data_IF_136331144287
#
_entry.id   IF_136331144287
#
_cell.length_a   1.000
_cell.length_b   1.000
_cell.length_c   1.000
_cell.angle_alpha   90.00
_cell.angle_beta   90.00
_cell.angle_gamma   90.00
#
_symmetry.space_group_name_H-M   'P 1'
#
loop_
_entity.id
_entity.type
_entity.pdbx_description
1 polymer ?
#
# COMPACT_ATOMS: atom_id res chain seq x y z
N UNK A 1 21.27 -0.78 0.05
CA UNK A 1 20.51 -0.84 0.95
C UNK A 1 19.60 -0.40 0.13
N UNK A 2 17.88 -0.53 0.31
CA UNK A 2 17.11 0.07 -0.12
C UNK A 2 16.58 1.34 0.55
N UNK A 3 16.26 2.41 -0.27
CA UNK A 3 15.58 3.35 0.55
C UNK A 3 14.58 3.32 1.52
N UNK A 4 13.59 1.97 1.08
CA UNK A 4 12.43 2.30 2.49
C UNK A 4 13.68 1.59 4.04
N UNK A 5 14.82 0.70 3.42
CA UNK A 5 15.32 0.59 4.68
C UNK A 5 15.86 1.47 5.85
N UNK A 6 16.71 2.56 5.24
CA UNK A 6 16.99 4.23 5.20
C UNK A 6 15.94 4.16 5.85
N UNK A 7 14.68 4.66 5.54
CA UNK A 7 13.88 5.71 5.61
C UNK A 7 13.34 4.73 7.09
N UNK A 8 13.18 3.16 6.91
CA UNK A 8 12.84 2.61 8.70
C UNK A 8 13.96 3.06 9.67
N UNK A 9 14.81 3.01 9.64
CA UNK A 9 16.50 3.67 10.08
C UNK A 9 16.03 4.90 10.80
N UNK A 10 15.81 6.01 10.12
CA UNK A 10 15.73 6.91 10.31
C UNK A 10 13.93 7.68 10.90
N UNK A 11 13.25 6.75 11.14
CA UNK A 11 11.54 6.45 11.40
C UNK A 11 11.00 7.50 10.73
N UNK A 12 10.95 7.91 9.17
CA UNK A 12 10.38 8.26 8.29
C UNK A 12 9.76 7.27 7.54
N UNK A 13 8.87 6.82 7.40
CA UNK A 13 8.57 5.48 6.72
C UNK A 13 6.86 5.69 6.39
N UNK A 14 6.47 5.44 5.44
CA UNK A 14 5.08 5.55 4.84
C UNK A 14 4.46 4.54 5.64
N UNK A 15 5.13 3.74 6.30
CA UNK A 15 3.82 2.55 7.23
C UNK A 15 3.86 3.39 8.52
N UNK A 16 4.35 4.08 9.24
CA UNK A 16 4.41 4.52 10.23
C UNK A 16 3.28 6.32 10.01
N UNK A 17 3.31 6.52 9.00
CA UNK A 17 1.77 7.85 9.33
C UNK A 17 0.91 7.15 9.48
N UNK A 18 0.13 8.28 10.40
CA UNK A 18 -0.96 8.17 11.50
C UNK A 18 -2.03 7.91 10.38
N UNK A 19 -2.66 9.00 9.25
CA UNK A 19 -3.63 8.78 8.55
C UNK A 19 -3.63 7.79 7.58
N UNK A 20 -2.81 7.04 7.29
CA UNK A 20 -2.38 6.44 5.92
C UNK A 20 -3.02 5.21 5.88
N UNK A 21 -4.03 4.10 5.37
CA UNK A 21 -4.37 3.38 5.36
C UNK A 21 -3.76 2.57 4.21
N UNK A 22 -3.80 0.85 4.75
CA UNK A 22 -2.76 -0.02 4.07
C UNK A 22 -3.81 -0.90 3.59
N UNK A 23 -4.66 -0.58 2.36
CA UNK A 23 -5.47 -1.29 1.70
C UNK A 23 -4.74 -2.84 1.66
N UNK A 24 -5.76 -3.97 2.08
CA UNK A 24 -5.30 -5.42 1.81
C UNK A 24 -6.88 -5.54 0.73
N UNK A 25 -6.43 -6.53 -0.36
CA UNK A 25 -7.02 -7.48 -1.35
C UNK A 25 -6.97 -8.49 -0.37
N UNK A 26 -8.11 -9.58 -0.91
CA UNK A 26 -8.14 -11.12 -0.99
C UNK A 26 -6.85 -12.01 -1.23
N UNK A 27 -6.29 -11.51 -2.68
CA UNK A 27 -5.21 -12.05 -3.04
C UNK A 27 -3.70 -11.50 -2.01
N UNK A 28 -4.14 -10.00 -1.10
CA UNK A 28 -3.04 -9.80 0.11
C UNK A 28 -2.80 -10.62 1.43
N UNK A 29 -4.58 -10.74 1.69
CA UNK A 29 -4.44 -11.72 2.79
C UNK A 29 -4.15 -13.05 2.63
N UNK A 30 -4.72 -13.84 1.48
CA UNK A 30 -4.22 -14.85 1.19
C UNK A 30 -2.50 -15.32 0.85
N UNK A 31 -1.36 -14.54 0.26
CA UNK A 31 -0.26 -14.15 0.18
C UNK A 31 0.69 -13.85 1.66
N UNK A 32 -0.13 -13.51 2.62
CA UNK A 32 0.26 -12.77 3.67
C UNK A 32 -0.06 -14.05 4.66
N UNK A 33 -1.03 -14.50 4.81
CA UNK A 33 -1.64 -15.77 5.82
C UNK A 33 -0.53 -16.90 5.45
N UNK A 34 -0.18 -17.38 4.18
CA UNK A 34 0.62 -17.89 3.48
C UNK A 34 2.29 -17.63 4.35
N UNK A 35 2.72 -16.76 4.82
CA UNK A 35 3.78 -16.54 5.01
C UNK A 35 3.56 -16.39 6.86
N UNK A 36 2.35 -16.25 7.06
CA UNK A 36 2.37 -16.19 8.94
C UNK A 36 1.80 -17.54 9.17
N UNK A 37 2.07 -18.36 8.47
CA UNK A 37 1.57 -19.89 8.95
C UNK A 37 0.06 -20.29 8.89
N UNK A 38 -0.69 -19.59 8.21
CA UNK A 38 -2.42 -19.35 8.08
C UNK A 38 -3.18 -18.49 8.63
N UNK A 39 -2.26 -17.91 9.67
CA UNK A 39 -2.44 -16.42 10.41
C UNK A 39 -3.49 -15.41 9.38
N UNK A 40 -4.82 -14.99 10.15
CA UNK A 40 -5.23 -13.71 9.31
C UNK A 40 -5.92 -12.61 10.63
N UNK A 41 -5.54 -12.85 11.37
CA UNK A 41 -5.33 -11.60 12.82
C UNK A 41 -5.23 -10.33 12.11
N UNK A 42 -4.52 -9.95 11.30
CA UNK A 42 -3.46 -9.31 11.18
C UNK A 42 -4.19 -7.39 9.91
N UNK A 43 -5.13 -8.04 9.77
CA UNK A 43 -6.48 -7.47 8.98
C UNK A 43 -7.54 -7.12 9.24
N UNK A 44 -8.56 -5.73 8.99
CA UNK A 44 -9.86 -5.92 9.70
C UNK A 44 -10.81 -4.66 8.70
N UNK A 45 -11.89 -4.83 8.57
CA UNK A 45 -12.83 -3.79 8.22
C UNK A 45 -12.70 -2.18 9.26
N UNK A 46 -12.11 -1.39 8.51
CA UNK A 46 -12.58 -0.25 9.19
C UNK A 46 -12.95 1.28 8.30
N UNK A 47 -13.31 2.22 8.99
CA UNK A 47 -13.16 3.49 7.92
C UNK A 47 -12.45 4.32 8.23
N UNK A 48 -12.14 4.52 6.78
CA UNK A 48 -11.07 5.87 6.47
C UNK A 48 -10.74 6.84 7.58
N UNK A 49 -9.74 6.66 8.03
CA UNK A 49 -9.51 7.78 9.20
C UNK A 49 -9.42 9.09 8.40
N UNK A 50 -8.72 9.13 7.45
CA UNK A 50 -8.29 10.18 6.04
C UNK A 50 -9.51 10.11 5.09
N UNK A 51 -10.31 11.12 5.15
CA UNK A 51 -11.48 11.80 4.49
C UNK A 51 -11.11 11.86 2.81
N UNK A 52 -9.93 11.75 2.63
CA UNK A 52 -9.31 11.69 1.37
C UNK A 52 -9.53 10.44 0.85
N UNK A 53 -9.52 9.11 1.45
CA UNK A 53 -9.87 8.08 0.99
C UNK A 53 -11.40 8.03 0.27
N UNK A 54 -11.95 8.96 0.54
CA UNK A 54 -13.86 8.93 -0.29
C UNK A 54 -13.51 10.04 -1.18
N UNK A 55 -12.70 10.61 -1.28
CA UNK A 55 -12.36 11.61 -2.56
C UNK A 55 -12.06 10.98 -3.72
N UNK A 56 -12.42 10.59 -4.86
CA UNK A 56 -11.98 9.83 -5.39
C UNK A 56 -11.72 9.92 -7.17
N UNK A 57 -12.44 11.19 -7.56
CA UNK A 57 -13.36 11.30 -8.64
C UNK A 57 -12.64 11.40 -9.65
N UNK A 58 -10.96 10.72 -9.58
CA UNK A 58 -10.13 10.32 -10.85
C UNK A 58 -9.98 9.38 -11.11
N UNK A 59 -10.65 8.36 -10.01
CA UNK A 59 -10.37 6.57 -10.12
C UNK A 59 -12.30 6.01 -9.36
N UNK A 60 -13.28 6.46 -9.84
CA UNK A 60 -14.71 6.33 -9.39
C UNK A 60 -14.88 4.48 -9.52
N UNK A 61 -14.33 3.84 -9.81
CA UNK A 61 -13.78 2.56 -9.18
C UNK A 61 -12.86 2.17 -8.02
N UNK A 62 -12.65 2.88 -7.45
CA UNK A 62 -11.82 2.78 -6.56
C UNK A 62 -13.22 2.25 -5.29
N UNK A 63 -13.45 2.84 -5.11
CA UNK A 63 -14.48 3.32 -3.38
C UNK A 63 -15.52 2.26 -3.92
N UNK A 64 -16.25 1.88 -5.03
CA UNK A 64 -16.75 1.00 -5.46
C UNK A 64 -16.52 -0.92 -5.19
N UNK A 65 -15.13 -0.66 -5.48
CA UNK A 65 -14.31 -2.39 -5.24
C UNK A 65 -13.91 -2.73 -3.70
N UNK A 66 -13.74 -1.14 -2.88
CA UNK A 66 -12.77 -1.17 -2.06
C UNK A 66 -13.65 -1.02 -0.61
N UNK A 67 -15.05 -0.49 -0.29
CA UNK A 67 -15.78 0.03 0.35
C UNK A 67 -16.94 -0.75 0.81
N UNK A 68 -17.61 -0.83 1.77
CA UNK A 68 -18.61 -1.79 2.04
C UNK A 68 -19.79 -0.54 2.24
N UNK A 69 -21.02 -1.55 1.63
CA UNK A 69 -22.07 -0.49 2.33
C UNK A 69 -22.16 0.45 3.82
N UNK A 70 -21.41 0.14 4.41
CA UNK A 70 -21.29 0.76 6.09
C UNK A 70 -20.18 1.67 6.17
N UNK A 71 -19.30 1.76 4.78
CA UNK A 71 -18.66 2.50 4.82
C UNK A 71 -17.21 2.12 5.45
N UNK A 72 -16.81 0.56 5.55
CA UNK A 72 -15.84 -0.08 6.09
C UNK A 72 -14.95 -0.48 4.87
N UNK A 73 -13.45 -0.46 4.83
CA UNK A 73 -12.61 -1.15 4.26
C UNK A 73 -11.92 -1.77 5.05
N UNK A 74 -11.46 -3.07 3.72
CA UNK A 74 -10.16 -4.05 4.15
C UNK A 74 -8.85 -3.18 4.46
N UNK A 75 -8.66 -2.99 5.91
CA UNK A 75 -6.83 -2.88 5.93
C UNK A 75 -6.04 -3.09 6.76
N UNK A 76 -4.68 -3.35 6.64
CA UNK A 76 -3.69 -3.77 7.83
C UNK A 76 -4.42 -3.29 8.85
N UNK A 77 -4.32 -3.95 9.93
CA UNK A 77 -3.94 -3.76 11.34
C UNK A 77 -3.25 -2.59 11.43
N UNK A 78 -3.32 -1.85 12.10
CA UNK A 78 -2.01 -0.64 13.10
C UNK A 78 -1.52 -1.36 14.68
N UNK A 79 -0.43 -1.24 15.18
CA UNK A 79 0.12 -1.26 16.19
C UNK A 79 -0.51 0.08 17.16
N UNK A 80 -0.27 -0.36 18.91
CA UNK A 80 -0.61 1.14 19.30
C UNK A 80 0.10 2.88 19.48
N UNK A 81 1.17 2.17 18.59
CA UNK A 81 1.86 3.76 18.38
C UNK A 81 1.46 4.41 16.64
N UNK A 82 0.71 3.40 16.29
CA UNK A 82 -0.29 3.74 14.95
C UNK A 82 0.70 3.56 13.45
N UNK A 83 1.44 2.41 13.60
CA UNK A 83 2.75 2.14 12.99
C UNK A 83 1.52 0.89 11.89
N UNK A 84 1.98 0.42 10.95
CA UNK A 84 1.52 -0.91 9.94
C UNK A 84 2.33 -2.28 10.97
N UNK A 85 1.63 -2.58 11.97
CA UNK A 85 1.38 -4.43 12.20
C UNK A 85 3.27 -5.21 11.81
N UNK A 86 3.22 -4.90 10.97
CA UNK A 86 4.39 -5.38 9.90
C UNK A 86 5.86 -4.55 9.84
N UNK A 87 5.82 -3.58 10.39
CA UNK A 87 6.82 -2.42 10.38
C UNK A 87 7.71 -3.11 11.49
N UNK A 88 9.50 -3.38 11.06
CA UNK A 88 10.40 -3.73 12.26
C UNK A 88 11.20 -2.02 11.96
N UNK A 89 12.27 -1.76 12.72
CA UNK A 89 13.63 -1.42 12.90
C UNK A 89 13.78 -1.61 12.01
N UNK A 90 14.20 -2.89 10.40
CA UNK A 90 14.65 -2.22 9.37
C UNK A 90 13.70 -2.30 8.20
N UNK A 91 12.57 -2.09 8.16
CA UNK A 91 11.49 -1.74 7.49
C UNK A 91 10.56 -2.68 7.26
N UNK A 92 9.88 -2.89 6.28
CA UNK A 92 9.01 -4.12 6.21
C UNK A 92 9.35 -5.60 6.70
N UNK A 93 8.82 -6.38 7.35
CA UNK A 93 8.98 -7.81 7.65
C UNK A 93 8.93 -8.41 6.47
N UNK A 94 8.23 -8.17 5.51
CA UNK A 94 8.06 -8.81 4.06
C UNK A 94 8.99 -8.85 3.32
N UNK A 95 9.24 -9.57 2.42
CA UNK A 95 9.82 -9.40 0.75
C UNK A 95 8.96 -8.42 -0.06
N UNK A 96 9.24 -7.63 -1.19
CA UNK A 96 8.48 -6.80 -1.75
C UNK A 96 7.39 -7.94 -2.88
N UNK A 97 8.02 -8.81 -3.37
CA UNK A 97 6.62 -9.68 -3.71
C UNK A 97 5.49 -10.12 -2.46
N UNK A 98 5.49 -10.22 -1.35
CA UNK A 98 4.64 -10.98 -0.54
C UNK A 98 4.10 -9.32 0.18
N UNK A 99 4.29 -8.40 0.04
CA UNK A 99 3.90 -7.20 0.45
C UNK A 99 2.49 -7.06 0.15
N UNK A 100 1.46 -6.29 0.81
CA UNK A 100 0.35 -5.95 -0.20
C UNK A 100 0.74 -5.15 -1.50
N UNK A 101 -0.28 -5.05 -2.36
CA UNK A 101 -0.02 -4.56 -3.69
C UNK A 101 0.00 -3.02 -3.71
N UNK A 102 -0.81 -2.84 -2.70
CA UNK A 102 -0.53 -0.79 -2.91
C UNK A 102 0.83 -0.57 -2.21
N UNK A 103 1.29 -1.36 -1.37
CA UNK A 103 3.12 -0.81 -0.75
C UNK A 103 3.91 -1.11 -1.42
N UNK A 104 3.68 -2.28 -3.18
CA UNK A 104 4.60 -2.44 -3.73
C UNK A 104 4.43 -1.13 -4.68
N UNK A 105 3.09 -1.13 -4.78
CA UNK A 105 2.89 0.82 -6.19
C UNK A 105 3.63 1.75 -5.68
N UNK A 106 3.79 2.25 -3.99
CA UNK A 106 4.09 3.31 -3.16
C UNK A 106 5.98 3.62 -3.78
N UNK A 107 6.55 4.49 -4.20
CA UNK A 107 5.22 6.10 -4.61
C UNK A 107 5.02 6.38 -5.85
N UNK A 108 4.26 5.27 -6.85
CA UNK A 108 3.61 5.75 -7.67
C UNK A 108 2.44 6.20 -7.22
N UNK A 109 1.60 7.35 -8.13
CA UNK A 109 0.39 7.56 -8.05
C UNK A 109 -0.47 6.66 -9.50
N UNK A 110 -1.64 6.24 -9.01
CA UNK A 110 -2.30 5.73 -10.33
C UNK A 110 -3.94 5.00 -9.99
N UNK A 111 -4.43 5.29 -11.13
CA UNK A 111 -6.01 4.99 -11.11
C UNK A 111 -6.37 3.25 -12.11
N UNK A 112 -6.88 2.57 -11.83
CA UNK A 112 -7.78 1.88 -12.73
C UNK A 112 -7.21 2.19 -14.50
N UNK A 113 -6.47 3.23 -14.94
CA UNK A 113 -6.10 3.41 -16.20
C UNK A 113 -4.62 3.23 -16.65
N UNK A 114 -3.92 3.63 -15.41
CA UNK A 114 -3.03 3.82 -15.52
C UNK A 114 -2.16 4.44 -14.12
N UNK A 115 -0.45 4.38 -14.57
CA UNK A 115 0.20 5.42 -13.74
C UNK A 115 0.18 6.57 -14.06
N UNK A 116 0.13 7.43 -13.36
CA UNK A 116 -0.05 8.85 -13.69
C UNK A 116 1.09 9.92 -12.67
N UNK A 117 2.02 9.25 -11.82
CA UNK A 117 2.59 10.25 -10.87
C UNK A 117 3.49 9.35 -10.52
N UNK A 118 4.20 10.57 -9.32
CA UNK A 118 5.15 10.05 -8.15
C UNK A 118 4.86 10.72 -6.87
N UNK A 119 3.81 10.61 -5.99
CA UNK A 119 3.94 11.17 -4.89
C UNK A 119 5.45 11.21 -3.95
N UNK A 120 5.91 12.31 -4.27
CA UNK A 120 7.57 12.76 -4.16
C UNK A 120 7.39 13.57 -2.75
N UNK A 121 6.24 14.08 -2.21
CA UNK A 121 5.61 14.23 -0.78
C UNK A 121 5.85 13.81 0.07
N UNK A 122 5.87 12.37 0.14
CA UNK A 122 5.88 11.19 1.21
C UNK A 122 7.02 10.36 1.47
N UNK A 123 7.97 10.71 0.61
CA UNK A 123 9.34 10.25 0.12
C UNK A 123 10.19 11.08 0.78
N UNK A 124 11.30 10.52 1.42
CA UNK A 124 12.58 11.61 2.18
C UNK A 124 13.42 11.78 1.03
N UNK A 125 13.02 12.34 -0.09
CA UNK A 125 13.89 12.84 -1.76
C UNK A 125 15.46 13.71 -1.38
N UNK A 126 15.34 14.60 0.13
CA UNK A 126 16.55 15.22 1.10
C UNK A 126 17.80 13.88 1.30
N UNK A 127 16.98 12.70 1.20
CA UNK A 127 18.46 11.52 1.10
C UNK A 127 18.69 10.80 0.06
N UNK A 128 17.96 11.16 -1.02
CA UNK A 128 18.98 10.62 -2.29
C UNK A 128 20.12 11.10 -2.55
N UNK A 129 20.91 10.55 -3.30
CA UNK A 129 22.83 11.04 -3.48
C UNK A 129 22.19 12.23 -4.98
N UNK A 130 23.42 13.40 -5.23
CA UNK A 130 23.29 13.85 -6.26
C UNK A 130 23.06 13.17 -7.51
N UNK A 131 22.16 13.43 -8.07
CA UNK A 131 21.71 12.98 -9.12
C UNK A 131 20.89 11.69 -9.68
N UNK A 132 21.06 11.10 -8.30
CA UNK A 132 19.92 9.61 -8.58
C UNK A 132 18.61 10.15 -8.31
N UNK A 133 17.38 9.54 -8.80
CA UNK A 133 15.88 9.60 -8.67
C UNK A 133 14.99 8.87 -7.59
N UNK A 134 13.94 9.02 -7.18
CA UNK A 134 13.54 8.49 -6.04
C UNK A 134 13.59 6.85 -6.45
N UNK A 135 12.89 7.18 -8.06
CA UNK A 135 12.55 5.52 -8.28
C UNK A 135 13.79 4.55 -8.42
N UNK A 136 15.11 5.27 -9.25
CA UNK A 136 15.96 4.30 -8.80
C UNK A 136 16.51 4.45 -7.56
N UNK A 137 16.85 4.80 -6.33
CA UNK A 137 16.65 4.70 -4.84
C UNK A 137 16.00 3.80 -4.46
N UNK A 138 14.85 3.12 -5.23
CA UNK A 138 13.56 2.16 -4.51
C UNK A 138 13.65 0.90 -5.47
N UNK A 139 15.07 1.01 -6.62
CA UNK A 139 14.96 -0.14 -7.42
C UNK A 139 13.46 -0.66 -7.91
N UNK A 140 12.75 0.33 -8.59
CA UNK A 140 11.37 0.77 -9.35
C UNK A 140 11.12 1.28 -10.35
N UNK A 141 10.28 0.15 -10.87
CA UNK A 141 10.23 0.78 -13.05
C UNK A 141 8.96 0.25 -12.56
N UNK A 142 8.78 1.04 -13.80
CA UNK A 142 7.17 1.46 -13.99
C UNK A 142 6.75 0.40 -14.65
N UNK A 143 7.15 -0.43 -15.55
CA UNK A 143 6.68 -1.49 -16.17
C UNK A 143 6.47 -2.89 -14.74
N UNK A 144 7.10 -2.75 -14.13
CA UNK A 144 7.03 -3.56 -12.70
C UNK A 144 5.60 -2.76 -11.71
N UNK A 145 5.73 -1.67 -12.05
CA UNK A 145 4.21 -1.12 -10.85
C UNK A 145 3.07 -1.15 -12.14
N UNK A 146 2.90 -0.85 -13.01
CA UNK A 146 1.84 -1.47 -14.02
C UNK A 146 1.05 -2.87 -14.00
N UNK A 147 2.53 -3.96 -13.93
CA UNK A 147 1.89 -5.45 -13.53
C UNK A 147 1.23 -5.62 -12.33
N UNK A 148 1.41 -4.91 -11.13
CA UNK A 148 1.12 -4.71 -9.83
C UNK A 148 -0.40 -3.72 -9.59
N UNK A 149 -0.32 -2.78 -10.63
CA UNK A 149 -1.34 -2.05 -10.80
C UNK A 149 -2.98 -3.03 -11.35
N UNK A 150 -2.65 -3.97 -12.03
CA UNK A 150 -3.22 -4.50 -13.16
C UNK A 150 -3.92 -5.98 -11.79
N UNK A 151 -2.59 -5.94 -11.41
CA UNK A 151 -3.10 -7.37 -10.50
C UNK A 151 -4.00 -6.58 -9.88
N UNK A 152 -4.00 -5.20 -8.61
CA UNK A 152 -4.78 -4.67 -7.80
C UNK A 152 -5.94 -4.98 -8.17
N UNK A 153 -6.13 -3.91 -9.58
CA UNK A 153 -7.54 -3.87 -10.36
C UNK A 153 -8.17 -5.52 -10.61
N UNK A 154 -7.79 -6.06 -10.78
CA UNK A 154 -8.31 -7.61 -11.40
C UNK A 154 -8.70 -8.14 -9.54
N UNK A 155 -7.73 -8.54 -9.21
CA UNK A 155 -8.61 -8.38 -7.49
C UNK A 155 -9.35 -7.70 -6.68
N UNK A 156 -9.54 -6.31 -6.75
CA UNK A 156 -10.36 -5.87 -6.67
C UNK A 156 -12.00 -6.00 -7.08
N UNK A 157 -11.76 -6.03 -8.73
CA UNK A 157 -12.86 -6.05 -9.40
C UNK A 157 -13.48 -7.96 -9.15
N UNK A 158 -12.68 -8.66 -8.89
CA UNK A 158 -13.34 -9.81 -8.33
C UNK A 158 -14.24 -9.80 -6.75
N UNK A 159 -13.57 -9.15 -5.90
CA UNK A 159 -13.76 -9.01 -4.68
C UNK A 159 -15.52 -8.18 -4.68
N UNK A 160 -15.14 -6.92 -5.49
CA UNK A 160 -16.54 -6.09 -5.66
C UNK A 160 -17.57 -6.69 -5.79
N UNK A 161 -17.70 -7.59 -7.05
CA UNK A 161 -18.49 -8.99 -7.36
C UNK A 161 -19.63 -9.59 -5.56
N UNK A 162 -18.36 -9.39 -4.60
CA UNK A 162 -18.89 -10.48 -3.72
C UNK A 162 -19.19 -9.39 -2.28
N UNK A 163 -18.86 -7.95 -2.41
CA UNK A 163 -19.71 -6.66 -1.69
C UNK A 163 -21.23 -6.41 -2.10
N UNK A 164 -21.44 -6.54 -3.52
CA UNK A 164 -22.71 -5.72 -3.95
C UNK A 164 -24.07 -6.65 -3.53
#
# INVERSE_FOLDING_TARGET
MSLCSECAAIQVTCCAKELRDILVTMGDIARLSEQLGGAQDFWEYRQPVDPEYLDQDDDPNWNVYTLRPDGTRKVLKKTAARACIFLTETGCRFSEEVRPIVCRMFPFTYTEHGIDGIDESECPVHLLQDGQTLLAALDMWQEKAEKWRKMLYDELRTQGEYLS
#
